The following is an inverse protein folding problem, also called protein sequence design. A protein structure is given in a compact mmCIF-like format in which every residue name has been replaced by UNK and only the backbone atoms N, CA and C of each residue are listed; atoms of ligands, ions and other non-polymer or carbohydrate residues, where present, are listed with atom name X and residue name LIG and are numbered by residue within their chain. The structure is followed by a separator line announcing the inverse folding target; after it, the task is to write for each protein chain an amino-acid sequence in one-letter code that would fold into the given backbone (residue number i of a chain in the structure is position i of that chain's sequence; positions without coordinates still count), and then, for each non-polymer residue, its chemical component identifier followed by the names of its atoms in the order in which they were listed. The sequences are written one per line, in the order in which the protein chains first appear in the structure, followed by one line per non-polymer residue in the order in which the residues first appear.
data_IF_169105807301
#
_entry.id   IF_169105807301
#
_cell.length_a   1.000
_cell.length_b   1.000
_cell.length_c   1.000
_cell.angle_alpha   90.00
_cell.angle_beta   90.00
_cell.angle_gamma   90.00
#
_symmetry.space_group_name_H-M   'P 1'
#
loop_
_entity.id
_entity.type
_entity.pdbx_description
1 polymer ?
#
# COMPACT_ATOMS: atom_id res chain seq x y z
N UNK A 1 -29.73 73.37 -26.88
CA UNK A 1 -29.81 72.44 -26.14
C UNK A 1 -30.47 71.05 -26.26
N UNK A 2 -30.22 69.97 -26.30
CA UNK A 2 -31.09 68.71 -26.87
C UNK A 2 -29.91 67.87 -27.42
N UNK A 3 -29.36 66.73 -26.86
CA UNK A 3 -28.22 66.27 -27.52
C UNK A 3 -27.49 65.14 -26.43
N UNK A 4 -28.37 64.37 -25.76
CA UNK A 4 -28.04 62.98 -24.50
C UNK A 4 -29.61 62.87 -23.84
N UNK A 5 -29.53 61.66 -24.70
CA UNK A 5 -30.60 60.66 -23.71
C UNK A 5 -30.77 59.69 -24.53
N UNK A 6 -30.42 59.25 -25.32
CA UNK A 6 -30.30 57.76 -26.61
C UNK A 6 -29.56 56.70 -26.31
N UNK A 7 -28.41 56.81 -25.12
CA UNK A 7 -27.65 56.03 -25.44
C UNK A 7 -27.45 55.40 -23.96
N UNK A 8 -28.44 55.06 -23.26
CA UNK A 8 -28.92 54.21 -21.83
C UNK A 8 -29.66 52.88 -21.87
N UNK A 9 -30.32 53.16 -23.02
CA UNK A 9 -31.14 51.94 -22.99
C UNK A 9 -30.83 50.38 -24.17
N UNK A 10 -29.59 50.37 -24.25
CA UNK A 10 -29.02 49.29 -25.48
C UNK A 10 -28.05 48.82 -24.27
N UNK A 11 -27.56 49.42 -23.14
CA UNK A 11 -27.03 48.40 -22.06
C UNK A 11 -27.21 47.08 -21.22
N UNK A 12 -29.29 47.49 -21.13
CA UNK A 12 -29.57 46.39 -20.23
C UNK A 12 -30.00 45.49 -20.83
N UNK A 13 -29.86 44.80 -22.00
CA UNK A 13 -30.06 43.75 -23.03
C UNK A 13 -29.03 42.76 -22.93
N UNK A 14 -27.44 43.68 -22.75
CA UNK A 14 -26.66 42.31 -22.93
C UNK A 14 -26.60 41.39 -21.48
N UNK A 15 -27.14 41.31 -20.73
CA UNK A 15 -27.43 41.07 -19.12
C UNK A 15 -28.09 39.38 -18.91
N UNK A 16 -27.99 39.08 -19.70
CA UNK A 16 -28.89 37.73 -19.80
C UNK A 16 -28.25 36.45 -20.61
N UNK A 17 -27.17 36.28 -20.80
CA UNK A 17 -26.00 35.69 -21.73
C UNK A 17 -25.20 35.23 -20.96
N UNK A 18 -24.98 33.79 -20.51
CA UNK A 18 -23.82 33.22 -19.59
C UNK A 18 -23.75 33.10 -18.22
N UNK A 19 -23.76 32.20 -17.50
CA UNK A 19 -23.01 30.94 -17.63
C UNK A 19 -23.92 29.65 -17.45
N UNK A 20 -23.22 28.55 -18.27
CA UNK A 20 -23.42 27.46 -17.88
C UNK A 20 -22.49 26.95 -17.20
N UNK A 21 -23.28 26.06 -16.07
CA UNK A 21 -21.75 25.87 -15.12
C UNK A 21 -21.36 24.70 -15.59
N UNK A 22 -20.23 24.67 -16.45
CA UNK A 22 -19.43 23.39 -16.62
C UNK A 22 -19.01 23.12 -15.56
N UNK A 23 -19.04 22.02 -14.59
CA UNK A 23 -18.19 21.28 -13.68
C UNK A 23 -16.83 20.94 -14.59
N UNK A 24 -15.82 21.78 -14.08
CA UNK A 24 -14.44 21.89 -14.35
C UNK A 24 -14.02 20.17 -13.38
N UNK A 25 -14.13 19.41 -13.64
CA UNK A 25 -13.18 17.99 -12.95
C UNK A 25 -11.96 18.62 -12.91
N UNK A 26 -11.52 18.42 -11.91
CA UNK A 26 -9.95 19.16 -10.91
C UNK A 26 -9.22 18.18 -11.96
N UNK A 27 -8.14 18.17 -12.55
CA UNK A 27 -6.88 17.52 -13.34
C UNK A 27 -6.77 16.25 -12.06
N UNK A 28 -6.93 15.00 -12.53
CA UNK A 28 -6.46 14.12 -11.68
C UNK A 28 -5.22 14.28 -11.61
N UNK A 29 -4.29 14.12 -10.57
CA UNK A 29 -2.52 14.07 -10.17
C UNK A 29 -2.04 13.07 -10.97
N UNK A 30 -1.51 13.72 -11.83
CA UNK A 30 -0.30 12.86 -12.69
C UNK A 30 0.38 12.25 -11.66
N UNK A 31 0.12 10.61 -11.23
CA UNK A 31 1.37 10.50 -10.50
C UNK A 31 2.74 10.41 -11.39
N UNK A 32 3.98 10.37 -10.27
CA UNK A 32 5.25 10.91 -10.75
C UNK A 32 5.56 8.58 -11.50
N UNK A 33 5.96 9.00 -12.65
CA UNK A 33 6.64 7.63 -13.09
C UNK A 33 6.98 6.53 -12.10
N UNK A 34 7.06 5.58 -12.02
CA UNK A 34 7.60 4.63 -11.37
C UNK A 34 8.95 4.72 -11.65
N UNK A 35 10.03 4.43 -10.26
CA UNK A 35 11.44 4.17 -11.13
C UNK A 35 11.52 3.19 -11.34
N UNK A 36 12.43 3.02 -12.65
CA UNK A 36 13.14 2.26 -13.95
C UNK A 36 12.83 1.02 -13.23
N UNK A 37 12.15 -0.36 -13.75
CA UNK A 37 12.27 -1.33 -13.16
C UNK A 37 13.35 -2.27 -13.87
N UNK A 38 14.43 -2.84 -12.93
CA UNK A 38 15.16 -3.77 -14.12
C UNK A 38 14.44 -5.33 -13.68
N UNK A 39 13.74 -5.39 -14.41
CA UNK A 39 13.00 -6.84 -14.98
C UNK A 39 13.99 -7.88 -15.56
N UNK A 40 14.07 -9.07 -14.66
CA UNK A 40 14.44 -10.13 -14.85
C UNK A 40 12.76 -11.00 -15.04
N UNK A 41 12.27 -10.77 -16.10
CA UNK A 41 11.56 -11.72 -16.46
C UNK A 41 11.77 -13.01 -16.66
N UNK A 42 11.35 -14.34 -15.58
CA UNK A 42 11.75 -15.61 -16.26
C UNK A 42 10.37 -16.26 -16.59
N UNK A 43 10.17 -16.66 -17.89
CA UNK A 43 9.38 -17.65 -18.34
C UNK A 43 9.76 -18.73 -18.15
N UNK A 44 8.94 -19.76 -16.91
CA UNK A 44 9.27 -21.45 -17.01
C UNK A 44 7.94 -21.79 -17.01
N UNK A 45 7.60 -22.82 -17.43
CA UNK A 45 6.84 -23.62 -17.52
C UNK A 45 5.86 -24.00 -15.84
N UNK A 46 4.86 -23.99 -15.91
CA UNK A 46 4.25 -24.77 -14.90
C UNK A 46 4.20 -26.51 -14.46
N UNK A 47 5.24 -26.45 -13.41
CA UNK A 47 5.48 -27.56 -12.96
C UNK A 47 4.74 -27.72 -11.56
N UNK A 48 3.99 -28.86 -11.65
CA UNK A 48 2.81 -29.65 -10.39
C UNK A 48 3.51 -29.63 -9.49
N UNK A 49 3.80 -28.80 -8.58
CA UNK A 49 3.91 -29.03 -7.15
C UNK A 49 3.22 -29.62 -6.45
N UNK A 50 3.47 -31.28 -5.85
CA UNK A 50 3.15 -31.87 -4.51
C UNK A 50 3.11 -31.15 -3.53
N UNK A 51 2.53 -31.04 -2.57
CA UNK A 51 2.00 -30.08 -1.04
C UNK A 51 3.69 -30.65 -0.34
N UNK A 52 4.60 -29.85 -0.03
CA UNK A 52 5.52 -29.78 1.05
C UNK A 52 4.88 -29.81 1.95
N UNK A 53 5.31 -30.98 3.30
CA UNK A 53 4.41 -30.99 4.63
C UNK A 53 4.95 -29.30 5.29
N UNK A 54 4.30 -28.98 5.93
CA UNK A 54 4.00 -27.86 6.47
C UNK A 54 4.84 -27.86 8.03
N UNK A 55 5.89 -28.45 8.30
CA UNK A 55 6.37 -28.34 9.66
C UNK A 55 6.20 -26.98 10.33
N UNK A 56 5.42 -27.61 11.31
CA UNK A 56 5.33 -26.64 12.64
C UNK A 56 5.47 -25.29 12.62
N UNK A 57 4.26 -24.45 12.77
CA UNK A 57 4.05 -23.33 13.33
C UNK A 57 4.96 -22.38 13.83
N UNK A 58 5.87 -21.98 13.07
CA UNK A 58 6.91 -20.87 13.57
C UNK A 58 6.69 -19.18 13.48
N UNK A 59 5.89 -19.18 14.50
CA UNK A 59 5.34 -17.82 14.41
C UNK A 59 6.15 -16.71 15.14
N UNK A 60 7.45 -16.17 14.58
CA UNK A 60 8.08 -15.41 14.97
C UNK A 60 7.20 -14.08 16.30
N UNK A 61 7.68 -14.03 17.71
CA UNK A 61 7.28 -13.48 18.65
C UNK A 61 7.06 -11.94 18.21
N UNK A 62 6.19 -11.28 18.53
CA UNK A 62 6.03 -9.93 18.72
C UNK A 62 6.88 -9.11 18.79
N UNK A 63 7.78 -9.31 19.38
CA UNK A 63 9.42 -8.07 19.53
C UNK A 63 9.82 -8.61 18.42
N UNK A 64 10.46 -9.63 18.65
CA UNK A 64 11.17 -10.06 17.25
C UNK A 64 10.81 -9.78 16.02
N UNK A 65 9.60 -10.00 15.42
CA UNK A 65 8.86 -9.27 14.24
C UNK A 65 9.00 -7.63 13.97
N UNK A 66 8.81 -6.90 15.28
CA UNK A 66 8.66 -5.57 15.02
C UNK A 66 10.92 -5.40 15.40
N UNK A 67 11.27 -5.85 15.40
CA UNK A 67 13.14 -5.25 15.36
C UNK A 67 13.10 -5.39 13.80
N UNK A 68 12.81 -6.90 13.22
CA UNK A 68 12.79 -7.17 11.59
C UNK A 68 12.22 -6.00 10.87
N UNK A 69 11.31 -5.82 11.24
CA UNK A 69 10.36 -5.11 10.28
C UNK A 69 10.70 -3.57 10.60
N UNK A 70 11.26 -2.92 11.78
CA UNK A 70 11.69 -2.06 11.89
C UNK A 70 13.46 -1.39 10.70
N UNK A 71 14.07 -2.49 10.89
CA UNK A 71 15.40 -3.07 10.07
C UNK A 71 14.95 -2.69 8.19
N UNK A 72 13.87 -3.51 7.99
CA UNK A 72 13.35 -3.69 6.54
C UNK A 72 13.49 -2.34 6.08
N UNK A 73 12.58 -1.75 6.57
CA UNK A 73 12.49 -0.60 6.17
C UNK A 73 13.25 0.77 5.84
N UNK A 74 13.46 0.71 4.83
CA UNK A 74 14.19 1.86 4.45
C UNK A 74 14.14 3.20 5.43
N UNK A 75 15.47 3.41 5.74
CA UNK A 75 15.27 4.76 6.77
C UNK A 75 14.50 6.16 6.52
N UNK A 76 14.12 6.39 5.56
CA UNK A 76 13.66 7.39 5.11
C UNK A 76 12.15 7.71 5.81
N UNK A 77 11.43 6.37 5.65
CA UNK A 77 9.99 6.19 5.84
C UNK A 77 10.15 6.10 7.20
N UNK A 78 9.22 6.69 7.78
CA UNK A 78 9.12 6.95 9.44
C UNK A 78 7.95 6.91 9.96
N UNK A 79 7.13 6.63 8.91
CA UNK A 79 5.48 6.87 9.07
C UNK A 79 4.92 5.47 8.44
N UNK A 80 4.77 3.91 9.65
CA UNK A 80 4.34 2.86 9.19
C UNK A 80 3.60 2.35 10.24
N UNK A 81 2.59 1.40 9.78
CA UNK A 81 2.49 0.73 11.13
C UNK A 81 2.72 -0.94 10.41
N UNK A 82 2.61 -1.39 11.63
CA UNK A 82 2.88 -3.05 11.33
C UNK A 82 1.77 -4.25 12.03
N UNK A 83 1.16 -5.22 11.24
CA UNK A 83 0.04 -5.76 11.42
C UNK A 83 0.83 -7.15 12.15
N UNK A 84 0.02 -7.88 12.83
CA UNK A 84 0.50 -9.25 14.18
C UNK A 84 1.13 -10.26 12.91
N UNK A 85 0.54 -10.57 11.36
CA UNK A 85 1.77 -11.16 10.42
C UNK A 85 2.40 -10.97 9.95
N UNK A 86 2.89 -9.64 10.12
CA UNK A 86 4.31 -9.06 8.91
C UNK A 86 3.71 -7.95 8.33
N UNK A 87 2.19 -8.33 8.31
CA UNK A 87 1.86 -7.22 7.17
C UNK A 87 2.28 -5.74 7.82
N UNK A 88 2.88 -4.93 7.21
CA UNK A 88 3.18 -2.98 7.20
C UNK A 88 2.59 -2.60 5.78
N UNK A 89 2.29 -1.42 6.56
CA UNK A 89 1.49 -0.27 5.86
C UNK A 89 2.72 1.05 6.03
N UNK A 90 3.41 1.70 5.26
CA UNK A 90 3.93 3.12 4.74
C UNK A 90 3.24 4.03 4.37
N UNK A 91 3.16 5.44 5.36
CA UNK A 91 2.43 6.32 4.78
C UNK A 91 3.16 7.31 4.63
N UNK A 92 2.91 8.72 3.62
CA UNK A 92 3.17 9.44 3.25
C UNK A 92 3.69 10.54 4.50
N UNK A 93 2.50 11.02 4.81
CA UNK A 93 1.75 12.04 5.91
C UNK A 93 0.99 11.41 6.93
N UNK A 94 1.49 10.97 7.93
CA UNK A 94 0.73 9.78 9.13
C UNK A 94 0.17 11.09 9.83
N UNK A 95 0.81 12.28 10.19
CA UNK A 95 0.78 13.53 10.65
C UNK A 95 -0.82 14.13 10.42
N UNK A 96 -1.21 14.06 9.54
CA UNK A 96 -2.55 14.11 9.13
C UNK A 96 -3.67 13.19 8.85
N UNK A 97 -3.32 12.26 9.56
CA UNK A 97 -4.50 11.23 9.67
C UNK A 97 -4.90 11.10 11.15
N UNK A 98 -6.06 11.79 11.77
CA UNK A 98 -6.73 11.64 12.71
C UNK A 98 -6.71 10.65 13.41
N UNK A 99 -6.99 9.61 12.78
CA UNK A 99 -7.31 8.12 13.21
C UNK A 99 -6.43 6.78 12.71
N UNK A 100 -5.20 6.76 12.95
CA UNK A 100 -4.33 6.15 12.11
C UNK A 100 -4.46 5.02 11.88
N UNK A 101 -4.96 3.96 13.30
CA UNK A 101 -5.08 2.71 13.31
C UNK A 101 -6.53 2.73 12.21
N UNK A 102 -7.61 3.55 12.34
CA UNK A 102 -8.74 2.86 11.34
C UNK A 102 -8.05 3.33 9.55
N UNK A 103 -7.59 4.31 9.61
CA UNK A 103 -6.76 4.17 8.31
C UNK A 103 -6.07 3.15 7.89
N UNK A 104 -5.27 2.51 8.72
CA UNK A 104 -4.52 1.67 8.38
C UNK A 104 -5.18 0.20 7.96
N UNK A 105 -6.49 -0.01 8.55
CA UNK A 105 -7.18 -1.30 8.47
C UNK A 105 -8.04 -0.70 7.81
N UNK A 106 -8.67 0.57 7.10
CA UNK A 106 -9.41 0.38 6.00
C UNK A 106 -8.51 0.26 4.88
N UNK A 107 -7.44 0.57 4.71
CA UNK A 107 -6.10 0.85 3.50
C UNK A 107 -6.10 -0.72 3.35
N UNK A 108 -6.00 -1.80 4.27
CA UNK A 108 -5.65 -3.16 4.42
C UNK A 108 -6.58 -3.89 3.99
N UNK A 109 -8.03 -3.10 4.47
CA UNK A 109 -9.83 -3.74 3.64
C UNK A 109 -9.65 -3.34 1.81
N UNK A 110 -9.60 -2.10 1.41
CA UNK A 110 -9.40 -1.76 0.47
C UNK A 110 -8.92 -2.49 -0.58
N UNK A 111 -7.76 -3.16 -0.15
CA UNK A 111 -7.24 -4.37 -1.60
C UNK A 111 -7.19 -5.60 -0.89
N UNK A 112 -7.77 -5.69 0.16
CA UNK A 112 -8.69 -7.43 0.36
C UNK A 112 -9.11 -8.02 -0.79
N UNK A 113 -8.35 -9.34 -1.68
CA UNK A 113 -9.25 -9.77 -2.42
C UNK A 113 -10.76 -10.01 -2.31
N UNK A 114 -11.78 -9.85 -3.02
CA UNK A 114 -12.60 -10.19 -3.05
C UNK A 114 -13.40 -11.47 -3.49
N UNK A 115 -12.49 -11.63 -4.38
CA UNK A 115 -12.35 -12.76 -5.00
C UNK A 115 -11.20 -13.91 -4.70
N UNK A 116 -11.38 -15.11 -5.19
CA UNK A 116 -9.98 -16.27 -5.21
C UNK A 116 -9.52 -15.51 -6.66
N UNK A 117 -9.87 -15.26 -7.73
CA UNK A 117 -9.25 -14.60 -9.11
C UNK A 117 -8.50 -13.20 -8.83
N UNK A 118 -8.99 -12.36 -7.41
CA UNK A 118 -8.36 -11.55 -6.99
C UNK A 118 -7.24 -11.81 -6.34
N UNK A 119 -7.23 -12.86 -5.46
CA UNK A 119 -6.31 -13.09 -4.72
C UNK A 119 -4.77 -13.89 -5.39
N UNK A 120 -4.96 -13.89 -6.87
CA UNK A 120 -3.94 -13.79 -7.40
C UNK A 120 -2.87 -13.01 -8.16
N UNK A 121 -3.32 -11.66 -7.43
CA UNK A 121 -1.91 -10.40 -7.20
C UNK A 121 -0.76 -10.80 -8.06
N UNK A 122 -0.23 -10.01 -8.46
CA UNK A 122 1.32 -10.21 -9.01
C UNK A 122 2.18 -9.30 -8.04
N UNK A 123 3.36 -10.54 -7.25
CA UNK A 123 4.08 -9.63 -6.58
C UNK A 123 5.87 -9.43 -7.15
N UNK A 124 5.71 -8.57 -5.96
CA UNK A 124 7.93 -8.47 -6.02
C UNK A 124 8.48 -8.54 -4.83
N UNK A 125 9.15 -8.73 -5.12
CA UNK A 125 10.55 -9.53 -4.03
C UNK A 125 11.34 -8.04 -3.78
N UNK A 126 11.51 -7.71 -2.41
CA UNK A 126 12.90 -6.75 -2.31
C UNK A 126 13.85 -7.85 -1.05
N UNK A 127 14.79 -8.29 -1.62
CA UNK A 127 16.18 -8.73 -0.57
C UNK A 127 17.21 -7.68 0.42
N UNK A 128 16.71 -8.01 1.70
CA UNK A 128 17.20 -6.83 2.68
C UNK A 128 18.63 -7.20 2.95
N UNK A 129 19.74 -6.10 2.87
CA UNK A 129 20.59 -6.01 3.45
C UNK A 129 20.90 -5.87 4.70
N UNK A 130 20.51 -5.17 5.59
CA UNK A 130 20.12 -5.54 6.90
C UNK A 130 19.09 -6.35 7.63
N UNK A 131 18.56 -6.86 7.56
CA UNK A 131 18.02 -8.07 8.21
C UNK A 131 17.79 -9.56 7.44
N UNK A 132 18.17 -10.90 7.57
CA UNK A 132 17.31 -11.94 7.13
C UNK A 132 16.16 -11.61 6.67
N UNK A 133 16.24 -12.41 5.38
CA UNK A 133 14.67 -12.07 4.68
C UNK A 133 14.14 -11.10 3.63
N UNK A 134 12.51 -11.12 3.36
CA UNK A 134 12.36 -10.11 2.46
C UNK A 134 11.12 -9.38 2.67
N UNK A 135 11.37 -8.44 1.69
CA UNK A 135 9.86 -7.59 2.17
C UNK A 135 9.07 -7.54 0.29
N UNK A 136 7.49 -8.26 0.77
CA UNK A 136 7.55 -8.23 -0.67
C UNK A 136 6.36 -7.23 -0.69
N UNK A 137 5.97 -6.90 -1.78
CA UNK A 137 4.85 -5.99 -2.12
C UNK A 137 4.23 -6.17 -3.42
N UNK A 138 2.84 -5.71 -3.65
CA UNK A 138 2.51 -5.95 -5.08
C UNK A 138 0.70 -5.65 -4.40
N UNK A 139 -0.22 -4.93 -5.15
CA UNK A 139 -1.75 -5.20 -4.86
C UNK A 139 -1.86 -4.37 -3.61
N UNK A 140 -1.58 -3.03 -3.85
CA UNK A 140 -1.81 -1.87 -2.77
C UNK A 140 -0.99 -1.06 -2.49
N UNK A 141 -0.92 0.35 -2.51
CA UNK A 141 0.14 0.96 -2.47
C UNK A 141 0.50 1.01 -1.02
N UNK A 142 2.01 1.26 -0.85
CA UNK A 142 2.70 1.27 0.56
C UNK A 142 2.57 0.37 1.52
N UNK A 143 1.58 -1.11 0.56
CA UNK A 143 1.49 -2.26 1.54
C UNK A 143 2.31 -3.26 1.21
N UNK A 144 3.08 -4.02 2.19
CA UNK A 144 4.08 -4.81 2.02
C UNK A 144 4.22 -6.22 3.48
N UNK A 145 4.54 -7.18 3.05
CA UNK A 145 4.96 -8.34 3.83
C UNK A 145 6.20 -8.43 4.52
N UNK A 146 6.41 -8.58 5.10
CA UNK A 146 8.01 -9.26 5.69
C UNK A 146 7.72 -10.28 5.88
N UNK A 147 9.03 -11.56 5.29
CA UNK A 147 9.09 -12.71 5.62
C UNK A 147 10.07 -12.67 5.85
N UNK A 148 10.88 -13.40 7.22
CA UNK A 148 12.15 -14.01 7.80
C UNK A 148 12.57 -15.10 7.08
N UNK A 149 13.85 -15.51 7.15
CA UNK A 149 14.32 -16.41 6.23
C UNK A 149 14.26 -17.81 7.30
N UNK A 150 13.94 -17.99 8.60
CA UNK A 150 13.85 -18.99 9.70
C UNK A 150 12.33 -19.20 9.28
N UNK A 151 11.66 -18.60 8.80
CA UNK A 151 10.12 -18.90 8.28
C UNK A 151 9.75 -19.78 7.43
N UNK A 152 10.56 -19.97 6.45
CA UNK A 152 10.84 -21.06 5.37
C UNK A 152 12.30 -21.88 5.27
N UNK A 153 11.90 -23.13 4.57
CA UNK A 153 12.91 -24.37 4.66
C UNK A 153 14.39 -23.65 3.51
N UNK A 154 15.58 -23.82 3.87
CA UNK A 154 16.24 -23.61 3.17
C UNK A 154 16.14 -23.95 1.51
N UNK A 155 16.79 -22.64 0.86
CA UNK A 155 16.94 -23.07 -1.02
C UNK A 155 15.14 -22.59 -1.34
N UNK A 156 14.20 -22.03 -0.67
CA UNK A 156 13.07 -21.60 -1.33
C UNK A 156 13.20 -20.85 -2.53
N UNK A 157 12.28 -21.20 -3.16
CA UNK A 157 12.34 -20.33 -4.50
C UNK A 157 11.42 -19.32 -4.54
N UNK A 158 11.85 -17.98 -4.87
CA UNK A 158 10.94 -16.68 -4.85
C UNK A 158 9.38 -16.18 -4.79
N UNK A 159 8.68 -17.62 -6.10
CA UNK A 159 7.57 -18.49 -6.00
C UNK A 159 7.07 -18.45 -4.97
N UNK A 160 7.55 -19.43 -3.64
CA UNK A 160 7.28 -19.80 -2.55
C UNK A 160 7.24 -18.74 -1.38
N UNK A 161 8.13 -17.74 -1.84
CA UNK A 161 8.58 -16.62 -0.50
C UNK A 161 6.98 -15.53 -0.71
N UNK A 162 7.02 -15.78 -2.13
CA UNK A 162 5.69 -14.46 -2.75
C UNK A 162 3.96 -15.11 -2.11
N UNK A 163 4.32 -16.84 -2.53
CA UNK A 163 2.56 -17.41 -1.90
C UNK A 163 3.33 -17.58 -0.59
N UNK A 164 3.87 -16.92 0.17
CA UNK A 164 3.53 -17.49 1.51
C UNK A 164 3.59 -16.22 2.45
N UNK A 165 3.99 -15.15 1.47
CA UNK A 165 4.06 -13.88 2.37
C UNK A 165 2.40 -13.27 1.86
N UNK A 166 1.95 -13.84 0.86
CA UNK A 166 0.07 -13.84 0.32
C UNK A 166 -0.51 -14.54 1.38
N UNK A 167 -0.07 -15.33 1.83
CA UNK A 167 -0.96 -16.67 3.28
C UNK A 167 -0.58 -15.21 4.49
N UNK A 168 0.37 -15.24 4.60
CA UNK A 168 0.51 -14.09 5.82
C UNK A 168 -0.67 -12.71 5.94
N UNK A 169 0.07 -12.49 4.88
CA UNK A 169 -1.57 -11.10 4.38
C UNK A 169 -2.94 -11.34 4.74
N UNK A 170 -3.36 -12.75 4.15
CA UNK A 170 -4.57 -13.13 4.10
C UNK A 170 -4.90 -13.36 5.38
N UNK A 171 -4.35 -13.35 6.25
CA UNK A 171 -4.28 -13.45 7.70
C UNK A 171 -4.66 -12.47 8.67
N UNK A 172 -3.61 -11.19 8.24
CA UNK A 172 -3.58 -9.96 8.82
C UNK A 172 -5.03 -9.44 8.31
N UNK A 173 -5.59 -9.42 7.02
CA UNK A 173 -6.65 -9.09 6.38
C UNK A 173 -7.82 -9.49 6.35
N UNK A 174 -8.11 -10.88 7.35
CA UNK A 174 -9.38 -11.57 7.66
C UNK A 174 -9.56 -11.27 9.21
N UNK A 175 -8.17 -11.03 9.77
CA UNK A 175 -8.23 -10.67 11.47
C UNK A 175 -7.36 -9.65 12.15
N UNK A 176 -7.44 -8.13 11.12
CA UNK A 176 -6.34 -7.03 11.57
C UNK A 176 -6.23 -6.98 12.70
N UNK A 177 -4.60 -7.29 13.34
CA UNK A 177 -4.40 -6.57 14.49
C UNK A 177 -3.02 -5.89 14.30
N UNK A 178 -3.28 -4.76 14.96
CA UNK A 178 -2.24 -3.81 15.11
C UNK A 178 -0.93 -4.10 16.16
N UNK A 179 0.47 -4.28 15.65
CA UNK A 179 1.18 -4.99 16.63
C UNK A 179 2.07 -3.48 16.87
N UNK A 180 2.44 -1.79 15.98
CA UNK A 180 2.78 -1.32 16.66
C UNK A 180 2.50 -0.33 15.42
N UNK A 181 2.82 0.88 15.66
CA UNK A 181 2.77 2.60 14.97
C UNK A 181 3.81 3.68 15.15
N UNK A 182 4.28 3.37 14.17
CA UNK A 182 5.74 4.55 14.09
C UNK A 182 5.26 5.78 12.92
N UNK A 183 5.53 6.54 13.76
CA UNK A 183 5.76 8.00 13.19
C UNK A 183 6.79 8.82 13.63
N UNK A 184 7.27 9.89 12.90
CA UNK A 184 8.58 10.58 12.69
C UNK A 184 8.47 11.38 13.89
N UNK A 185 7.21 11.61 15.02
CA UNK A 185 6.62 12.39 15.89
C UNK A 185 7.05 11.60 16.88
N UNK A 186 7.35 9.91 17.09
CA UNK A 186 7.45 9.42 17.91
C UNK A 186 6.17 8.30 17.90
N UNK A 187 5.99 7.24 19.01
CA UNK A 187 5.45 6.33 19.14
C UNK A 187 3.97 6.80 19.56
N UNK A 188 3.12 6.34 18.54
CA UNK A 188 1.87 6.95 19.15
C UNK A 188 0.64 5.49 19.74
N UNK A 189 0.35 5.79 20.70
CA UNK A 189 0.17 4.43 21.83
C UNK A 189 -1.22 4.01 21.25
N UNK A 190 -1.17 2.57 21.25
CA UNK A 190 -2.25 1.64 20.68
C UNK A 190 -3.67 1.72 21.67
#
# INVERSE_FOLDING_TARGET
MIKSFLLSLVCLVLLLCSCENKVQKAPVPVLPDAPPITTKTANQPIQNSTPVPVESESTIEPKKLLSYVQVAIIPIYKDWVLFENGTYIIFDNIDTIPDVQKAALEQLKAYTPKTVLESNWDFTISDLDDTDGWSVYGNGYGIYTFVHATELSPGVSPLQVGAYAKTKRALDEKSPKILFISSKDGIRQL
#
